data_IF_829157530980
#
_entry.id   IF_829157530980
#
_cell.length_a   1.000
_cell.length_b   1.000
_cell.length_c   1.000
_cell.angle_alpha   90.00
_cell.angle_beta   90.00
_cell.angle_gamma   90.00
#
_symmetry.space_group_name_H-M   'P 1'
#
loop_
_entity.id
_entity.type
_entity.pdbx_description
1 polymer ?
#
# COMPACT_ATOMS: atom_id res chain seq x y z
N UNK A 1 26.19 -12.99 -64.50
CA UNK A 1 25.22 -11.91 -64.28
C UNK A 1 24.16 -12.87 -63.35
N UNK A 2 24.50 -12.58 -62.04
CA UNK A 2 23.55 -13.29 -60.83
C UNK A 2 22.80 -12.28 -60.54
N UNK A 3 21.30 -12.70 -60.36
CA UNK A 3 20.61 -11.49 -60.17
C UNK A 3 20.46 -11.97 -58.52
N UNK A 4 20.85 -11.02 -57.38
CA UNK A 4 20.51 -11.19 -56.26
C UNK A 4 19.67 -10.56 -56.10
N UNK A 5 18.32 -11.39 -55.24
CA UNK A 5 17.07 -10.78 -55.12
C UNK A 5 17.19 -10.58 -53.74
N UNK A 6 16.89 -8.78 -53.47
CA UNK A 6 16.77 -8.57 -51.72
C UNK A 6 14.95 -9.46 -51.49
N UNK A 7 14.90 -9.89 -50.87
CA UNK A 7 13.66 -9.54 -49.98
C UNK A 7 13.55 -8.80 -48.67
N UNK A 8 12.43 -7.98 -48.89
CA UNK A 8 12.58 -6.91 -47.83
C UNK A 8 11.93 -7.55 -46.97
N UNK A 9 12.47 -8.16 -45.33
CA UNK A 9 11.84 -8.25 -44.48
C UNK A 9 10.94 -7.21 -43.70
N UNK A 10 9.82 -7.52 -43.91
CA UNK A 10 8.62 -6.79 -43.03
C UNK A 10 8.67 -6.72 -41.96
N UNK A 11 9.44 -5.97 -41.48
CA UNK A 11 9.47 -6.49 -39.67
C UNK A 11 8.53 -6.07 -39.13
N UNK A 12 7.03 -7.22 -39.03
CA UNK A 12 5.99 -6.63 -38.50
C UNK A 12 5.83 -6.24 -37.21
N UNK A 13 5.60 -4.69 -37.30
CA UNK A 13 5.37 -4.05 -35.89
C UNK A 13 4.00 -4.75 -35.91
N UNK A 14 4.04 -5.83 -34.46
CA UNK A 14 2.69 -5.89 -34.06
C UNK A 14 2.09 -4.35 -33.30
N UNK A 15 1.79 -3.65 -33.90
CA UNK A 15 0.82 -2.21 -32.84
C UNK A 15 0.01 -3.11 -32.38
N UNK A 16 0.24 -3.51 -30.73
CA UNK A 16 -0.93 -3.48 -30.09
C UNK A 16 -1.51 -2.57 -30.44
N UNK A 17 -2.89 -2.44 -31.22
CA UNK A 17 -3.51 -1.33 -30.91
C UNK A 17 -4.08 -1.51 -29.00
N UNK A 18 -4.17 -0.61 -29.04
CA UNK A 18 -4.82 0.14 -27.87
C UNK A 18 -6.45 -0.61 -28.12
N UNK A 19 -6.19 -1.27 -27.35
CA UNK A 19 -7.57 -1.76 -26.88
C UNK A 19 -8.50 -0.35 -26.68
N UNK A 20 -9.69 0.05 -27.09
CA UNK A 20 -10.12 1.36 -26.98
C UNK A 20 -11.14 0.36 -25.50
N UNK A 21 -10.88 1.15 -24.46
CA UNK A 21 -11.80 0.93 -23.14
C UNK A 21 -12.62 1.84 -23.09
N UNK A 22 -13.37 1.99 -23.90
CA UNK A 22 -14.29 3.09 -23.71
C UNK A 22 -15.39 2.99 -22.78
N UNK A 23 -14.98 1.84 -22.41
CA UNK A 23 -16.34 0.99 -20.71
C UNK A 23 -15.54 2.10 -19.18
N UNK A 24 -14.31 2.00 -19.71
CA UNK A 24 -13.66 2.33 -18.02
C UNK A 24 -14.29 3.59 -18.16
N UNK A 25 -14.44 4.89 -18.28
CA UNK A 25 -14.68 6.31 -17.85
C UNK A 25 -16.05 6.13 -18.41
N UNK A 26 -17.22 5.37 -18.87
CA UNK A 26 -18.58 5.22 -19.16
C UNK A 26 -18.98 4.80 -17.58
N UNK A 27 -18.35 3.51 -17.18
CA UNK A 27 -18.36 2.81 -15.65
C UNK A 27 -18.09 4.12 -15.06
N UNK A 28 -17.12 4.54 -14.97
CA UNK A 28 -17.01 5.77 -13.65
C UNK A 28 -18.29 6.54 -13.62
N UNK A 29 -18.88 7.13 -14.93
CA UNK A 29 -19.67 8.35 -15.26
C UNK A 29 -21.05 7.50 -14.89
N UNK A 30 -21.27 6.70 -15.07
CA UNK A 30 -22.33 5.61 -14.69
C UNK A 30 -22.58 5.46 -13.05
N UNK A 31 -21.28 5.24 -12.02
CA UNK A 31 -21.46 4.85 -11.13
C UNK A 31 -21.49 6.30 -10.23
N UNK A 32 -20.93 7.20 -10.71
CA UNK A 32 -21.37 8.60 -9.90
C UNK A 32 -22.76 9.06 -10.34
N UNK A 33 -23.15 9.08 -11.46
CA UNK A 33 -24.39 9.14 -11.64
C UNK A 33 -25.57 8.35 -10.63
N UNK A 34 -24.79 7.25 -10.13
CA UNK A 34 -25.70 6.32 -9.56
C UNK A 34 -25.29 6.57 -7.92
N UNK A 35 -24.92 8.08 -7.60
CA UNK A 35 -24.31 7.86 -6.56
C UNK A 35 -23.62 7.44 -5.23
N UNK A 36 -22.92 6.45 -6.32
CA UNK A 36 -22.28 5.56 -5.80
C UNK A 36 -20.39 5.98 -5.44
N UNK A 37 -20.29 6.59 -6.26
CA UNK A 37 -19.04 7.46 -5.46
C UNK A 37 -18.99 9.11 -6.23
N UNK A 38 -17.93 10.13 -5.94
CA UNK A 38 -18.02 11.49 -6.03
C UNK A 38 -17.14 11.76 -7.16
N UNK A 39 -15.91 10.93 -7.20
CA UNK A 39 -15.13 10.69 -8.66
C UNK A 39 -14.27 9.72 -8.16
N UNK A 40 -13.63 9.25 -9.52
CA UNK A 40 -12.47 8.13 -9.23
C UNK A 40 -11.49 8.45 -10.43
N UNK A 41 -10.69 7.87 -10.21
CA UNK A 41 -9.08 7.72 -11.88
C UNK A 41 -9.22 6.30 -11.41
N UNK A 42 -8.52 6.06 -12.60
CA UNK A 42 -8.55 4.38 -13.09
C UNK A 42 -7.60 4.76 -13.96
N UNK A 43 -6.30 3.62 -13.58
CA UNK A 43 -5.17 3.44 -14.76
C UNK A 43 -4.67 2.14 -14.62
N UNK A 44 -5.19 1.75 -16.46
CA UNK A 44 -4.14 0.49 -16.99
C UNK A 44 -3.00 1.03 -17.53
N UNK A 45 -2.13 -0.34 -17.37
CA UNK A 45 -1.44 -0.65 -17.49
C UNK A 45 -0.87 -2.02 -17.89
N UNK A 46 0.62 -1.99 -18.62
CA UNK A 46 1.24 -3.78 -18.53
C UNK A 46 2.47 -3.61 -18.37
N UNK A 47 3.24 -4.63 -18.79
CA UNK A 47 5.14 -4.34 -18.09
C UNK A 47 5.77 -3.16 -19.47
N UNK A 48 5.35 -2.77 -19.70
CA UNK A 48 5.81 -2.06 -20.83
C UNK A 48 5.53 -0.33 -20.80
N UNK A 49 4.45 -0.11 -20.05
CA UNK A 49 3.70 0.72 -19.44
C UNK A 49 2.45 1.59 -19.33
N UNK A 50 1.98 2.74 -18.83
CA UNK A 50 0.52 2.74 -18.96
C UNK A 50 0.08 2.79 -20.15
N UNK A 51 -1.06 2.23 -20.35
CA UNK A 51 -1.77 2.08 -21.65
C UNK A 51 -3.00 2.88 -21.76
N UNK A 52 -3.65 3.41 -20.59
CA UNK A 52 -4.43 4.21 -19.87
C UNK A 52 -5.17 5.13 -18.67
N UNK A 53 -5.54 5.86 -19.02
CA UNK A 53 -5.65 6.41 -17.61
C UNK A 53 -7.32 7.30 -17.91
N UNK A 54 -8.26 7.27 -17.16
CA UNK A 54 -9.32 8.02 -17.19
C UNK A 54 -10.03 8.80 -15.82
N UNK A 55 -10.53 9.29 -16.17
CA UNK A 55 -10.76 10.19 -14.71
C UNK A 55 -11.89 10.51 -15.00
N UNK A 56 -13.08 11.01 -13.90
CA UNK A 56 -14.26 11.85 -13.78
C UNK A 56 -14.67 12.03 -12.53
N UNK A 57 -15.68 13.01 -12.36
CA UNK A 57 -16.18 13.68 -11.23
C UNK A 57 -15.35 14.18 -10.24
N UNK A 58 -15.39 14.57 -8.98
CA UNK A 58 -14.95 15.57 -7.89
C UNK A 58 -13.71 15.07 -7.09
N UNK A 59 -12.62 15.68 -6.76
CA UNK A 59 -11.89 15.60 -5.72
C UNK A 59 -12.08 16.15 -4.58
N UNK A 60 -13.08 16.93 -4.76
CA UNK A 60 -13.73 18.07 -3.49
C UNK A 60 -14.81 18.61 -4.18
N UNK A 61 -15.59 18.10 -3.29
CA UNK A 61 -17.15 18.61 -3.42
C UNK A 61 -17.60 20.23 -3.01
N UNK A 62 -17.58 20.72 -2.20
CA UNK A 62 -17.28 21.81 -1.79
C UNK A 62 -16.73 23.06 -2.46
N UNK A 63 -15.47 23.05 -3.49
CA UNK A 63 -14.50 23.41 -3.97
C UNK A 63 -15.04 23.46 -5.47
N UNK A 64 -15.71 22.29 -5.57
CA UNK A 64 -16.32 21.95 -7.02
C UNK A 64 -14.91 21.38 -7.89
N UNK A 65 -13.68 20.99 -7.07
CA UNK A 65 -12.65 20.57 -8.07
C UNK A 65 -12.79 19.27 -8.72
N UNK A 66 -12.66 19.44 -9.57
CA UNK A 66 -12.21 18.02 -10.60
C UNK A 66 -11.29 17.15 -10.84
N UNK A 67 -11.32 15.74 -10.62
CA UNK A 67 -10.51 15.24 -10.62
C UNK A 67 -9.41 15.32 -11.12
N UNK A 68 -7.98 15.42 -10.94
CA UNK A 68 -6.72 15.15 -12.25
C UNK A 68 -5.87 14.70 -12.14
N UNK A 69 -5.26 13.99 -13.22
CA UNK A 69 -4.34 13.22 -13.26
C UNK A 69 -2.91 13.05 -12.33
N UNK A 70 -2.48 13.83 -11.16
CA UNK A 70 -1.58 14.14 -10.57
C UNK A 70 -2.50 14.68 -8.99
N UNK A 71 -3.25 13.73 -8.80
CA UNK A 71 -4.15 14.22 -7.69
C UNK A 71 -3.68 13.01 -6.66
N UNK A 72 -3.63 13.93 -5.55
CA UNK A 72 -3.28 12.56 -4.24
C UNK A 72 -4.54 11.61 -3.95
N UNK A 73 -4.14 10.71 -3.11
CA UNK A 73 -5.55 9.92 -2.72
C UNK A 73 -4.58 9.23 -1.51
N UNK A 74 -5.67 9.01 -0.94
CA UNK A 74 -5.14 7.92 0.54
C UNK A 74 -5.36 6.89 -0.03
N UNK A 75 -4.57 6.16 -0.07
CA UNK A 75 -4.82 4.81 -0.75
C UNK A 75 -5.16 3.33 0.29
N UNK A 76 -5.31 3.38 1.45
CA UNK A 76 -5.80 3.26 2.83
C UNK A 76 -4.65 1.48 2.41
N UNK A 77 -5.25 0.71 2.61
CA UNK A 77 -4.88 -0.78 2.19
C UNK A 77 -3.78 -1.65 1.13
N UNK A 78 -4.18 -0.55 0.41
CA UNK A 78 -2.95 -0.92 -0.97
C UNK A 78 -1.15 -0.08 -0.22
N UNK A 79 -1.62 0.01 0.92
CA UNK A 79 0.07 0.83 1.77
C UNK A 79 0.41 -1.10 1.83
N UNK A 80 -0.82 -2.31 2.19
CA UNK A 80 0.22 -3.23 2.73
C UNK A 80 0.98 -4.35 1.63
N UNK A 81 0.93 -4.32 0.41
CA UNK A 81 2.17 -4.74 -0.38
C UNK A 81 2.81 -3.61 -0.53
N UNK A 82 3.41 -2.69 -0.37
CA UNK A 82 4.34 -2.00 0.06
C UNK A 82 5.23 -2.44 1.20
N UNK A 83 4.14 -2.94 2.59
CA UNK A 83 4.89 -3.67 3.59
C UNK A 83 5.58 -4.42 3.57
N UNK A 84 4.70 -5.57 2.38
CA UNK A 84 5.17 -7.19 2.31
C UNK A 84 6.36 -6.96 1.70
N UNK A 85 6.19 -6.03 0.67
CA UNK A 85 8.32 -5.46 -0.41
C UNK A 85 9.03 -5.45 0.60
N UNK A 86 8.66 -4.04 1.21
CA UNK A 86 9.96 -3.85 2.21
C UNK A 86 10.55 -5.35 3.28
N UNK A 87 9.54 -6.04 4.02
CA UNK A 87 10.26 -7.18 4.18
C UNK A 87 10.38 -7.90 3.85
N UNK A 88 10.18 -8.25 2.37
CA UNK A 88 10.62 -9.25 1.67
C UNK A 88 12.15 -9.10 0.83
N UNK A 89 12.23 -7.57 0.73
CA UNK A 89 13.94 -7.09 0.72
C UNK A 89 14.49 -7.31 1.56
N UNK A 90 14.08 -7.30 2.77
CA UNK A 90 15.31 -7.78 3.90
C UNK A 90 15.34 -9.34 4.17
N UNK A 91 14.40 -9.99 3.41
CA UNK A 91 14.17 -11.60 3.64
C UNK A 91 15.42 -12.01 2.58
N UNK A 92 15.00 -11.57 1.26
CA UNK A 92 16.39 -11.74 0.11
C UNK A 92 17.33 -11.33 0.61
N UNK A 93 17.84 -10.34 1.08
CA UNK A 93 19.16 -10.03 1.60
C UNK A 93 19.41 -10.57 2.91
N UNK A 94 18.76 -11.69 3.34
CA UNK A 94 19.53 -12.50 4.27
C UNK A 94 19.39 -11.78 5.36
N UNK A 95 18.72 -10.67 6.34
CA UNK A 95 18.44 -9.87 7.28
C UNK A 95 17.61 -10.42 8.16
N UNK A 96 16.59 -11.25 8.00
CA UNK A 96 15.45 -11.94 8.22
C UNK A 96 15.28 -13.42 7.50
N UNK A 97 14.29 -13.45 8.10
CA UNK A 97 14.13 -14.92 7.33
C UNK A 97 12.00 -14.95 7.58
N UNK A 98 11.49 -14.62 6.71
CA UNK A 98 9.91 -14.72 7.10
C UNK A 98 9.43 -15.65 8.41
N UNK A 99 9.99 -16.75 8.00
CA UNK A 99 9.62 -17.73 8.42
C UNK A 99 10.01 -17.94 10.56
N UNK A 100 10.92 -16.84 10.41
CA UNK A 100 11.12 -16.53 11.95
C UNK A 100 10.37 -15.93 13.03
N UNK A 101 10.03 -16.11 13.94
CA UNK A 101 9.34 -16.23 15.35
C UNK A 101 9.49 -14.60 14.90
N UNK A 102 8.31 -13.97 15.45
CA UNK A 102 7.97 -12.35 15.66
C UNK A 102 9.18 -12.22 16.84
N UNK A 103 9.23 -12.62 18.06
CA UNK A 103 10.09 -12.39 19.27
C UNK A 103 10.96 -12.49 18.76
N UNK A 104 11.77 -12.95 17.95
CA UNK A 104 13.61 -12.95 17.98
C UNK A 104 13.68 -11.67 17.66
N UNK A 105 12.68 -10.71 16.68
CA UNK A 105 12.97 -9.52 16.70
C UNK A 105 12.12 -8.44 17.43
N UNK A 106 11.53 -8.71 17.99
CA UNK A 106 10.65 -8.13 19.20
C UNK A 106 10.46 -8.90 20.23
N UNK A 107 11.25 -8.40 21.65
CA UNK A 107 11.23 -9.87 22.44
C UNK A 107 9.99 -9.30 23.35
N UNK A 108 9.11 -8.86 23.39
CA UNK A 108 8.11 -8.35 23.81
C UNK A 108 6.76 -9.50 23.44
N UNK A 109 6.98 -9.81 22.09
CA UNK A 109 6.26 -10.97 21.55
C UNK A 109 6.45 -12.42 22.63
N UNK A 110 7.12 -12.61 23.20
CA UNK A 110 7.43 -13.83 23.92
C UNK A 110 6.60 -13.74 24.97
N UNK A 111 5.64 -12.88 25.07
CA UNK A 111 4.66 -12.72 26.25
C UNK A 111 3.51 -12.76 25.84
N UNK A 112 3.42 -12.73 24.23
CA UNK A 112 2.08 -13.12 23.44
C UNK A 112 1.25 -14.16 24.30
N UNK A 113 0.04 -14.06 24.28
CA UNK A 113 -0.87 -15.18 25.06
C UNK A 113 -2.59 -15.56 24.52
N UNK A 114 -3.10 -16.50 24.37
CA UNK A 114 -4.23 -16.16 23.94
C UNK A 114 -5.34 -16.10 25.40
N UNK A 115 -6.61 -16.61 25.36
CA UNK A 115 -7.26 -15.99 25.81
C UNK A 115 -7.49 -16.79 26.79
N UNK A 116 -7.04 -18.15 26.97
CA UNK A 116 -6.56 -19.20 28.19
C UNK A 116 -5.93 -18.66 28.97
N UNK A 117 -4.64 -18.04 28.69
CA UNK A 117 -3.50 -17.22 29.39
C UNK A 117 -2.22 -18.47 28.30
N UNK A 118 -2.48 -19.02 27.63
CA UNK A 118 -1.14 -19.94 27.12
C UNK A 118 -0.47 -18.91 26.06
N UNK A 119 0.74 -19.21 26.24
CA UNK A 119 1.61 -18.78 25.42
C UNK A 119 1.72 -19.05 23.89
N UNK A 120 1.81 -17.63 22.97
CA UNK A 120 1.54 -18.36 21.57
C UNK A 120 3.15 -17.96 20.50
N UNK A 121 3.47 -18.46 19.55
CA UNK A 121 4.55 -18.29 18.68
C UNK A 121 3.86 -18.43 17.16
N UNK A 122 4.30 -16.37 16.76
CA UNK A 122 3.32 -16.33 15.66
C UNK A 122 4.98 -15.95 14.63
N UNK A 123 5.05 -16.36 13.60
CA UNK A 123 5.98 -15.73 12.54
C UNK A 123 5.68 -14.86 12.11
N UNK A 124 6.73 -13.97 11.11
CA UNK A 124 6.61 -13.16 9.98
C UNK A 124 5.23 -13.02 9.05
N UNK A 125 5.65 -14.57 8.41
CA UNK A 125 4.97 -14.80 7.57
C UNK A 125 3.50 -14.67 7.86
N UNK A 126 3.26 -14.85 9.02
CA UNK A 126 1.57 -15.25 9.85
C UNK A 126 1.20 -14.11 9.73
N UNK A 127 1.53 -13.15 10.09
CA UNK A 127 1.44 -11.30 10.41
C UNK A 127 1.36 -10.55 8.93
N UNK A 128 1.83 -11.38 7.69
CA UNK A 128 1.81 -10.84 6.69
C UNK A 128 0.41 -11.45 5.78
N UNK A 129 0.27 -12.96 6.36
CA UNK A 129 -0.91 -13.61 5.56
C UNK A 129 -2.45 -13.50 5.84
N UNK A 130 -2.21 -12.71 6.90
CA UNK A 130 -3.46 -12.58 8.65
C UNK A 130 -3.68 -13.83 8.85
N UNK A 131 -2.72 -14.59 9.24
CA UNK A 131 -2.81 -16.01 9.67
C UNK A 131 -2.72 -15.83 11.04
N UNK A 132 -1.71 -14.95 11.45
CA UNK A 132 -1.09 -15.00 13.09
C UNK A 132 -2.45 -14.74 14.34
N UNK A 133 -3.61 -14.69 13.86
CA UNK A 133 -4.51 -14.52 14.94
C UNK A 133 -4.46 -13.28 15.92
N UNK A 134 -3.57 -12.56 15.71
CA UNK A 134 -3.39 -11.41 16.51
C UNK A 134 -4.68 -10.50 16.62
N UNK A 135 -4.98 -10.06 17.33
CA UNK A 135 -6.14 -9.01 18.32
C UNK A 135 -5.81 -7.53 17.27
N UNK A 136 -6.70 -7.00 16.56
CA UNK A 136 -6.31 -5.61 16.04
C UNK A 136 -6.85 -4.40 17.31
N UNK A 137 -6.17 -3.78 17.14
CA UNK A 137 -5.92 -2.22 18.19
C UNK A 137 -7.00 -1.61 18.09
N UNK A 138 -8.19 -1.56 18.81
CA UNK A 138 -9.87 -1.02 19.17
C UNK A 138 -9.83 0.14 18.08
N UNK A 139 -10.45 0.90 17.46
CA UNK A 139 -11.16 1.95 16.38
C UNK A 139 -10.14 2.91 18.02
N UNK A 140 -9.66 3.59 18.07
CA UNK A 140 -9.39 5.17 18.86
C UNK A 140 -8.61 4.56 19.56
N UNK A 141 -8.22 3.59 20.26
CA UNK A 141 -7.11 3.38 21.21
C UNK A 141 -5.62 3.72 20.96
N UNK A 142 -5.35 3.77 19.68
CA UNK A 142 -4.60 3.93 19.58
C UNK A 142 -3.72 5.60 19.15
N UNK A 143 -4.83 6.18 19.29
CA UNK A 143 -4.76 7.88 19.64
C UNK A 143 -3.55 8.22 19.90
N UNK A 144 -3.36 7.66 20.60
CA UNK A 144 -1.86 8.03 21.60
C UNK A 144 -0.70 7.57 21.07
N UNK A 145 -0.41 6.43 20.38
CA UNK A 145 0.65 6.30 19.63
C UNK A 145 1.45 6.66 18.57
N UNK A 146 2.88 6.78 18.94
CA UNK A 146 3.89 7.65 18.25
C UNK A 146 4.70 7.08 17.12
N UNK A 147 4.34 6.07 17.75
CA UNK A 147 5.46 5.07 16.92
C UNK A 147 5.02 3.72 16.72
N UNK A 148 5.14 2.45 15.47
CA UNK A 148 5.05 1.34 15.85
C UNK A 148 5.61 0.53 17.28
N UNK A 149 7.02 1.07 17.41
CA UNK A 149 6.93 0.53 18.54
C UNK A 149 5.73 0.43 19.92
N UNK A 150 5.23 1.74 19.64
CA UNK A 150 4.45 1.91 20.60
C UNK A 150 2.67 0.42 20.81
N UNK A 151 2.60 0.81 19.09
CA UNK A 151 2.00 -0.04 18.45
C UNK A 151 1.72 -1.49 19.02
N UNK A 152 3.10 -1.98 18.76
CA UNK A 152 3.09 -3.35 19.29
C UNK A 152 3.55 -4.09 20.43
N UNK A 153 4.28 -2.88 21.38
CA UNK A 153 3.99 -2.82 22.75
C UNK A 153 2.46 -3.56 23.73
N UNK A 154 1.81 -2.49 23.02
CA UNK A 154 0.25 -2.68 22.98
C UNK A 154 -0.74 -3.82 22.43
N UNK A 155 -0.33 -4.31 21.26
CA UNK A 155 -0.61 -5.36 20.75
C UNK A 155 -0.46 -6.85 21.36
N UNK A 156 0.71 -6.69 21.82
CA UNK A 156 1.20 -8.05 23.17
C UNK A 156 0.32 -8.07 24.47
N UNK A 157 -0.40 -7.08 24.50
CA UNK A 157 -1.30 -7.12 25.75
C UNK A 157 -2.36 -7.60 25.42
N UNK A 158 -2.61 -7.92 23.89
CA UNK A 158 -4.04 -8.01 23.61
C UNK A 158 -4.46 -9.62 23.30
N UNK A 159 -5.21 -10.71 23.69
CA UNK A 159 -5.20 -12.13 23.62
C UNK A 159 -4.91 -12.05 22.23
N UNK A 160 -4.24 -13.82 21.79
CA UNK A 160 -4.61 -14.04 20.73
C UNK A 160 -6.28 -14.56 20.07
N UNK A 161 -6.86 -13.84 19.19
CA UNK A 161 -7.98 -14.76 19.06
C UNK A 161 -8.17 -15.87 18.36
N UNK A 162 -6.96 -16.56 17.50
CA UNK A 162 -6.96 -17.73 17.68
C UNK A 162 -5.77 -18.64 17.38
N UNK A 163 -5.54 -19.70 17.12
CA UNK A 163 -4.42 -20.08 16.89
C UNK A 163 -3.68 -20.09 15.60
N UNK A 164 -2.41 -19.67 15.57
CA UNK A 164 -2.05 -19.63 14.28
C UNK A 164 -2.05 -20.54 13.56
N UNK A 165 -2.48 -20.23 11.88
CA UNK A 165 -2.89 -21.03 11.05
C UNK A 165 -4.36 -22.16 11.03
N UNK A 166 -4.96 -20.96 11.79
CA UNK A 166 -6.16 -22.47 12.21
C UNK A 166 -7.36 -21.70 11.38
N UNK A 167 -7.04 -19.96 10.80
CA UNK A 167 -7.78 -19.70 9.97
C UNK A 167 -7.24 -17.79 9.26
N UNK A 168 -7.65 -17.78 8.16
CA UNK A 168 -7.48 -16.39 7.93
C UNK A 168 -8.57 -15.66 8.23
N UNK A 169 -7.81 -14.32 8.79
CA UNK A 169 -8.86 -13.33 9.55
C UNK A 169 -7.96 -12.06 9.28
N UNK A 170 -8.87 -10.63 8.54
CA UNK A 170 -7.76 -9.59 7.90
C UNK A 170 -7.42 -8.94 9.33
N UNK A 171 -6.16 -8.37 9.47
CA UNK A 171 -5.68 -8.11 10.47
C UNK A 171 -4.56 -7.00 10.46
N UNK A 172 -4.77 -5.73 11.05
CA UNK A 172 -4.09 -4.75 11.21
C UNK A 172 -3.08 -4.68 11.42
N UNK A 173 -3.22 -5.32 12.72
CA UNK A 173 -1.93 -5.36 13.71
C UNK A 173 -0.51 -6.29 13.27
N UNK A 174 -1.23 -7.37 12.62
CA UNK A 174 -0.14 -8.51 11.78
C UNK A 174 0.89 -7.21 11.29
N UNK A 175 0.14 -6.97 9.75
CA UNK A 175 1.05 -5.79 8.90
C UNK A 175 1.86 -4.88 9.65
N UNK A 176 1.40 -4.01 10.97
CA UNK A 176 2.41 -3.00 11.62
C UNK A 176 3.19 -3.81 12.38
N UNK A 177 3.34 -4.94 12.93
CA UNK A 177 3.91 -5.33 13.66
C UNK A 177 5.30 -6.32 12.44
N UNK A 178 4.75 -6.27 11.32
CA UNK A 178 5.96 -6.78 10.40
C UNK A 178 6.49 -5.61 9.47
N UNK A 179 5.80 -4.27 10.05
CA UNK A 179 6.92 -3.35 9.85
C UNK A 179 8.09 -2.71 10.78
N UNK A 180 7.13 -3.06 11.66
CA UNK A 180 8.14 -2.57 13.13
C UNK A 180 9.35 -3.91 12.94
N UNK A 181 9.11 -5.09 12.76
CA UNK A 181 10.15 -5.95 12.65
C UNK A 181 11.32 -5.41 11.22
N UNK A 182 10.89 -4.66 10.45
CA UNK A 182 11.43 -3.84 9.39
C UNK A 182 12.72 -2.91 10.11
N UNK A 183 11.81 -2.05 10.93
CA UNK A 183 12.90 -0.92 11.58
C UNK A 183 13.97 -1.14 12.39
N UNK A 184 13.39 -2.42 13.10
CA UNK A 184 14.42 -3.34 14.21
C UNK A 184 15.73 -4.03 13.35
N UNK A 185 15.55 -4.58 12.39
CA UNK A 185 16.55 -4.81 11.35
C UNK A 185 16.97 -3.86 10.32
N UNK A 186 16.58 -2.89 9.81
CA UNK A 186 17.18 -1.91 9.23
C UNK A 186 17.94 -0.83 9.92
N UNK A 187 17.53 -0.70 11.18
CA UNK A 187 17.89 0.16 11.83
C UNK A 187 17.26 1.66 11.89
N UNK A 188 16.27 1.68 10.87
CA UNK A 188 15.89 3.14 10.32
C UNK A 188 14.38 2.90 10.36
N UNK A 189 13.53 4.17 10.96
CA UNK A 189 12.66 4.26 10.74
C UNK A 189 11.43 3.16 9.46
N UNK A 190 10.32 3.39 9.42
CA UNK A 190 9.96 2.55 8.33
C UNK A 190 9.59 3.51 7.34
N UNK A 191 9.17 4.37 7.81
CA UNK A 191 9.05 5.14 6.92
C UNK A 191 10.33 5.60 5.76
N UNK A 192 11.34 6.07 6.23
CA UNK A 192 12.54 6.24 5.65
C UNK A 192 12.98 4.80 5.29
N UNK A 193 12.95 3.62 5.81
CA UNK A 193 13.52 2.50 5.12
C UNK A 193 12.76 2.56 3.56
N UNK A 194 11.17 3.14 3.79
CA UNK A 194 10.31 1.95 2.41
C UNK A 194 10.74 3.95 1.35
N UNK A 195 11.28 4.87 1.73
CA UNK A 195 11.75 6.14 1.31
C UNK A 195 13.02 6.08 0.51
N UNK A 196 14.31 5.32 1.23
CA UNK A 196 15.18 5.33 0.34
C UNK A 196 15.09 4.03 -0.36
N UNK A 197 14.23 3.00 -0.40
CA UNK A 197 15.05 1.70 -0.20
C UNK A 197 13.84 1.34 -1.89
N UNK A 198 12.68 1.94 -1.78
CA UNK A 198 11.62 1.83 -2.64
C UNK A 198 11.18 2.90 -3.50
N UNK A 199 10.79 4.10 -2.46
CA UNK A 199 10.03 4.75 -3.47
C UNK A 199 10.97 5.83 -4.46
N UNK A 200 12.01 6.51 -3.16
CA UNK A 200 13.03 7.38 -4.62
C UNK A 200 13.48 6.68 -5.46
N UNK A 201 13.91 5.31 -5.36
CA UNK A 201 14.74 4.72 -6.81
C UNK A 201 13.49 4.09 -7.97
N UNK A 202 12.43 3.89 -7.66
CA UNK A 202 11.30 3.47 -7.92
C UNK A 202 10.44 5.11 -8.54
N UNK A 203 11.05 6.30 -8.88
CA UNK A 203 10.50 7.41 -8.76
C UNK A 203 9.05 7.75 -8.13
N UNK A 204 8.84 7.37 -7.10
CA UNK A 204 7.18 7.72 -6.63
C UNK A 204 7.15 8.93 -5.85
N UNK A 205 7.75 9.82 -6.46
CA UNK A 205 7.53 11.31 -5.77
C UNK A 205 6.81 11.74 -4.83
N UNK A 206 5.76 11.12 -4.87
CA UNK A 206 4.31 11.72 -4.25
C UNK A 206 3.71 10.75 -3.23
N UNK A 207 4.36 9.30 -3.21
CA UNK A 207 3.88 8.63 -2.42
C UNK A 207 4.42 8.82 -0.82
N UNK A 208 3.69 8.92 0.30
CA UNK A 208 4.29 9.32 1.34
C UNK A 208 3.57 9.07 2.37
N UNK A 209 4.27 8.26 4.02
CA UNK A 209 2.82 8.82 5.22
C UNK A 209 2.31 10.37 5.46
N UNK A 210 2.99 11.32 5.26
CA UNK A 210 3.03 12.30 5.34
C UNK A 210 3.29 13.55 4.61
N UNK A 211 2.17 13.93 3.93
CA UNK A 211 1.84 14.65 2.94
C UNK A 211 2.23 16.18 2.96
N UNK A 212 2.91 17.13 2.57
CA UNK A 212 3.64 18.20 2.30
C UNK A 212 2.42 19.19 1.86
N UNK A 213 2.79 20.57 2.67
CA UNK A 213 1.76 21.39 2.11
C UNK A 213 1.24 21.48 0.94
N UNK A 214 2.13 21.35 -0.25
CA UNK A 214 1.73 21.54 -1.73
C UNK A 214 1.31 19.98 -1.73
N UNK A 215 1.45 18.49 -1.49
CA UNK A 215 0.36 17.34 -1.69
C UNK A 215 -1.04 17.22 -1.08
N UNK A 216 -1.03 18.15 -0.23
CA UNK A 216 -2.69 18.33 0.41
C UNK A 216 -3.06 19.09 -0.63
N UNK A 217 -2.94 20.32 -1.17
CA UNK A 217 -3.47 20.83 -2.00
C UNK A 217 -3.90 19.98 -3.53
N UNK A 218 -3.76 18.78 -3.94
CA UNK A 218 -3.74 18.00 -4.40
C UNK A 218 -4.65 16.82 -3.89
N UNK A 219 -4.66 16.64 -2.62
CA UNK A 219 -5.14 15.69 -1.80
C UNK A 219 -7.32 15.33 -2.47
N UNK A 220 -7.04 14.41 -2.52
CA UNK A 220 -8.90 14.38 -2.66
C UNK A 220 -9.49 14.19 -1.81
N UNK A 221 -10.44 14.84 -1.21
CA UNK A 221 -11.02 14.57 -0.25
C UNK A 221 -11.57 13.19 0.22
N UNK A 222 -12.12 12.83 0.99
CA UNK A 222 -12.68 11.86 1.42
C UNK A 222 -14.03 11.67 1.99
N UNK A 223 -14.80 11.08 1.69
CA UNK A 223 -16.35 11.16 1.57
C UNK A 223 -16.63 9.80 2.25
N UNK A 224 -17.96 9.88 2.84
CA UNK A 224 -19.20 8.63 3.19
C UNK A 224 -20.36 9.07 3.10
N UNK A 225 -21.12 7.90 2.71
CA UNK A 225 -22.70 8.07 2.21
C UNK A 225 -23.27 8.48 3.75
N UNK A 226 -23.71 10.11 3.92
CA UNK A 226 -24.86 9.86 4.61
C UNK A 226 -26.63 9.65 4.62
N UNK A 227 -26.60 9.73 3.21
CA UNK A 227 -27.86 9.24 2.65
C UNK A 227 -28.15 8.69 1.06
N UNK A 228 -28.55 8.34 0.39
CA UNK A 228 -28.56 7.35 -1.04
C UNK A 228 -28.23 8.57 -1.70
N UNK A 229 -27.98 9.93 -1.81
CA UNK A 229 -28.03 10.99 -2.49
C UNK A 229 -26.83 11.95 -1.58
N UNK A 230 -26.39 11.80 -0.78
CA UNK A 230 -25.57 12.71 -0.01
C UNK A 230 -24.54 12.00 0.74
N UNK A 231 -23.58 13.13 0.18
CA UNK A 231 -21.75 12.91 0.81
C UNK A 231 -21.86 13.57 2.11
N UNK A 232 -20.93 13.29 3.31
CA UNK A 232 -20.34 13.94 4.28
C UNK A 232 -19.18 13.88 3.97
N UNK A 233 -17.94 14.93 3.89
CA UNK A 233 -16.55 14.40 4.13
C UNK A 233 -16.26 13.63 5.69
N UNK A 234 -15.32 13.10 5.07
CA UNK A 234 -14.91 12.16 6.11
C UNK A 234 -13.18 12.73 6.68
N UNK A 235 -13.16 12.93 7.60
CA UNK A 235 -12.12 13.07 8.86
C UNK A 235 -10.83 12.26 8.35
N UNK A 236 -9.68 12.73 7.97
CA UNK A 236 -8.47 12.00 7.90
C UNK A 236 -7.08 12.14 9.06
N UNK A 237 -8.33 12.85 9.98
CA UNK A 237 -7.28 13.08 11.55
C UNK A 237 -6.88 11.95 12.03
N UNK A 238 -7.73 10.77 11.74
CA UNK A 238 -6.47 9.76 12.50
C UNK A 238 -5.46 9.18 11.95
N UNK A 239 -5.18 9.93 10.52
CA UNK A 239 -3.74 9.89 9.60
C UNK A 239 -2.99 11.30 9.91
N UNK A 240 -3.26 11.97 9.55
CA UNK A 240 -2.95 13.41 9.74
C UNK A 240 -2.52 13.93 11.19
N UNK A 241 -2.95 13.59 12.04
CA UNK A 241 -3.24 14.61 13.33
C UNK A 241 -4.66 15.79 13.21
N UNK A 242 -4.71 16.51 14.09
CA UNK A 242 -5.82 16.98 14.34
C UNK A 242 -4.95 18.43 13.84
N UNK A 243 -5.62 19.49 12.75
CA UNK A 243 -4.90 20.48 12.46
C UNK A 243 -4.01 21.52 13.69
N UNK A 244 -3.30 22.13 13.36
CA UNK A 244 -2.23 22.51 14.61
C UNK A 244 -1.69 21.55 15.40
N UNK A 245 -2.28 20.38 15.68
CA UNK A 245 -1.67 19.62 16.69
C UNK A 245 0.33 19.42 16.48
N UNK A 246 0.90 19.14 17.31
CA UNK A 246 2.41 18.63 16.83
C UNK A 246 2.52 17.70 17.24
N UNK A 247 2.08 16.70 17.48
CA UNK A 247 1.61 14.96 17.96
C UNK A 247 2.08 14.43 16.81
N UNK A 248 3.39 13.79 16.56
CA UNK A 248 3.71 12.92 15.30
C UNK A 248 2.52 11.77 15.83
N UNK A 249 2.15 11.09 14.58
CA UNK A 249 1.90 9.91 14.52
C UNK A 249 2.44 8.76 13.99
N UNK A 250 2.50 7.36 14.41
CA UNK A 250 3.17 6.62 13.65
C UNK A 250 2.34 5.98 12.60
N UNK A 251 4.05 5.70 11.85
CA UNK A 251 3.32 5.29 9.88
C UNK A 251 2.53 4.14 10.52
N UNK A 252 1.12 3.81 9.80
CA UNK A 252 0.70 3.46 9.34
C UNK A 252 0.69 2.10 8.68
N UNK A 253 2.13 1.20 8.32
CA UNK A 253 2.13 0.36 7.58
C UNK A 253 1.12 -0.59 6.85
N UNK A 254 -0.24 -0.56 7.40
CA UNK A 254 -1.49 -1.15 6.77
C UNK A 254 -2.59 -0.35 6.54
N UNK A 255 -2.13 0.84 6.31
CA UNK A 255 -3.28 1.61 5.61
C UNK A 255 -2.49 3.04 5.53
N UNK A 256 -1.54 3.58 5.68
CA UNK A 256 -1.57 5.03 6.21
C UNK A 256 -0.81 5.67 5.19
N UNK A 257 -0.48 5.16 3.69
CA UNK A 257 -0.14 6.06 2.97
C UNK A 257 -0.90 6.67 1.21
N UNK A 258 -0.18 7.66 1.26
CA UNK A 258 -1.30 9.08 0.27
C UNK A 258 -0.13 8.50 -0.80
N UNK A 259 -0.56 8.21 -2.37
CA UNK A 259 0.01 8.34 -3.34
C UNK A 259 -1.20 9.01 -4.41
N UNK A 260 -0.19 9.20 -5.91
CA UNK A 260 -0.87 9.13 -7.44
C UNK A 260 -1.13 7.70 -7.86
N UNK A 261 -1.67 7.83 -8.75
CA UNK A 261 -2.15 6.59 -9.70
C UNK A 261 -1.18 6.46 -10.25
N UNK A 262 0.18 7.45 -11.06
CA UNK A 262 0.66 7.17 -11.77
C UNK A 262 2.40 6.37 -10.73
N UNK A 263 2.42 7.18 -9.49
CA UNK A 263 3.55 6.47 -8.37
C UNK A 263 3.08 4.64 -8.36
N UNK A 264 2.18 4.52 -7.38
CA UNK A 264 1.38 3.21 -7.61
C UNK A 264 1.65 2.28 -8.75
N UNK A 265 1.11 3.20 -10.03
CA UNK A 265 1.55 1.95 -11.17
C UNK A 265 2.74 2.17 -12.04
N UNK A 266 3.61 3.18 -10.86
CA UNK A 266 5.51 2.04 -10.67
C UNK A 266 5.73 1.60 -10.10
N UNK A 267 4.80 1.08 -8.93
CA UNK A 267 5.46 0.14 -8.14
C UNK A 267 4.43 -1.41 -8.82
N UNK A 268 3.29 -1.24 -8.89
CA UNK A 268 2.25 -2.36 -9.33
C UNK A 268 3.19 -3.25 -10.78
N UNK A 269 3.72 -2.21 -11.79
CA UNK A 269 4.89 -2.62 -12.49
C UNK A 269 6.11 -3.43 -12.13
N UNK A 270 6.60 -3.08 -11.34
CA UNK A 270 8.03 -3.11 -11.02
C UNK A 270 7.43 -4.77 -10.20
N UNK A 271 6.18 -5.10 -9.78
CA UNK A 271 5.91 -6.76 -9.10
C UNK A 271 5.49 -7.13 -10.54
N UNK A 272 4.97 -6.50 -11.46
CA UNK A 272 4.42 -7.27 -12.69
C UNK A 272 5.25 -7.72 -13.37
N UNK A 273 7.26 -7.09 -13.47
CA UNK A 273 8.43 -7.45 -14.49
C UNK A 273 9.09 -8.25 -13.41
N UNK A 274 8.44 -8.87 -11.98
CA UNK A 274 9.32 -10.02 -11.36
C UNK A 274 10.00 -9.04 -10.82
N UNK A 275 10.11 -8.06 -9.76
CA UNK A 275 10.82 -7.19 -9.43
C UNK A 275 11.91 -5.85 -10.02
N UNK A 276 11.58 -6.08 -10.70
CA UNK A 276 12.61 -4.94 -12.42
C UNK A 276 11.98 -3.86 -12.37
N UNK A 277 11.95 -2.54 -12.87
CA UNK A 277 11.72 -1.26 -13.65
C UNK A 277 12.68 -0.48 -13.33
N UNK A 278 12.90 -0.12 -14.88
CA UNK A 278 13.88 1.16 -15.37
C UNK A 278 15.30 0.48 -15.45
N UNK A 279 15.72 -0.73 -15.44
CA UNK A 279 16.89 -1.14 -15.61
C UNK A 279 17.43 -1.74 -14.22
N UNK A 280 16.50 -1.57 -13.28
CA UNK A 280 16.75 -1.51 -12.02
C UNK A 280 16.08 -2.55 -11.33
N UNK A 281 16.78 -3.86 -10.26
CA UNK A 281 16.11 -4.82 -9.74
C UNK A 281 15.69 -4.12 -8.46
N UNK A 282 14.94 -4.38 -7.66
CA UNK A 282 14.57 -4.54 -6.40
C UNK A 282 14.47 -5.73 -5.60
N UNK A 283 13.72 -6.80 -5.95
CA UNK A 283 13.28 -8.09 -5.75
C UNK A 283 14.22 -8.90 -6.84
N UNK A 284 14.26 -10.08 -6.92
CA UNK A 284 14.41 -11.28 -7.51
C UNK A 284 13.03 -11.52 -8.42
N UNK A 285 12.60 -12.65 -9.09
CA UNK A 285 11.70 -12.82 -9.55
C UNK A 285 11.28 -14.24 -8.46
N UNK A 286 11.98 -14.87 -8.07
CA UNK A 286 11.78 -15.82 -7.07
C UNK A 286 11.41 -15.31 -5.81
N UNK A 287 11.41 -14.47 -5.26
CA UNK A 287 10.88 -13.32 -4.06
C UNK A 287 9.99 -12.63 -4.79
N UNK A 288 9.31 -11.97 -5.51
CA UNK A 288 7.94 -11.79 -5.74
C UNK A 288 6.95 -12.57 -6.28
N UNK A 289 7.72 -14.13 -6.48
CA UNK A 289 6.22 -15.03 -6.60
C UNK A 289 6.29 -15.73 -4.95
N UNK A 290 7.16 -15.91 -3.99
CA UNK A 290 6.50 -15.94 -2.82
C UNK A 290 5.99 -15.38 -1.79
#
# INVERSE_FOLDING_TARGET
MKHLLLIPILCGMILHAAEDFPLLKKQLDEEIAKHEMVGGLVQTGDRDGVLRQEMSGLADIASKRAIQADDLFWIASMTKPITGTAVMMLHERGKLNIQDPVKKYLPEFADLKDAQGKHVIITIAQCLQHSSGLSDVPRGADAEFETLADLTKHVVTLPVNFPPDSKWSYCQSGINTAARVVEVVSGKSFEAFVAEELFQPLGMKDTTFSPSADQMKRLCKAYQKSSATEWKEASLSFLLGEPGANKKRYPRANGGLFSTAADYGRFARMILRGGELDGRRYLKEETVRE
#
